data_IF_731761305662
#
_entry.id   IF_731761305662
#
_cell.length_a   1.000
_cell.length_b   1.000
_cell.length_c   1.000
_cell.angle_alpha   90.00
_cell.angle_beta   90.00
_cell.angle_gamma   90.00
#
_symmetry.space_group_name_H-M   'P 1'
#
loop_
_entity.id
_entity.type
_entity.pdbx_description
1 polymer ?
#
# COMPACT_ATOMS: atom_id res chain seq x y z
N UNK A 1 0.66 36.71 -25.71
CA UNK A 1 -0.28 35.69 -25.91
C UNK A 1 0.15 34.30 -25.58
N UNK A 2 1.63 33.95 -26.17
CA UNK A 2 1.77 32.79 -25.67
C UNK A 2 1.35 32.12 -23.84
N UNK A 3 2.12 33.47 -23.30
CA UNK A 3 2.02 33.44 -21.66
C UNK A 3 0.65 33.22 -21.69
N UNK A 4 -0.09 33.90 -21.49
CA UNK A 4 -1.66 33.83 -21.32
C UNK A 4 -2.04 32.33 -21.48
N UNK A 5 -1.67 31.82 -23.30
CA UNK A 5 -2.04 30.28 -23.00
C UNK A 5 -1.75 28.98 -22.15
N UNK A 6 -0.23 29.32 -22.11
CA UNK A 6 0.32 28.86 -20.37
C UNK A 6 -0.41 28.84 -19.30
N UNK A 7 -1.07 29.95 -19.04
CA UNK A 7 -1.30 29.53 -17.62
C UNK A 7 -2.97 29.23 -17.66
N UNK A 8 -3.43 29.68 -18.97
CA UNK A 8 -5.00 28.96 -18.95
C UNK A 8 -4.68 27.42 -18.94
N UNK A 9 -3.50 26.67 -19.67
CA UNK A 9 -3.46 25.45 -19.53
C UNK A 9 -3.18 25.02 -18.23
N UNK A 10 -2.44 25.41 -17.25
CA UNK A 10 -1.95 25.23 -16.07
C UNK A 10 -3.27 25.12 -14.83
N UNK A 11 -4.21 26.37 -15.13
CA UNK A 11 -5.43 26.01 -14.25
C UNK A 11 -6.44 24.30 -14.62
N UNK A 12 -5.81 23.46 -15.52
CA UNK A 12 -6.44 22.25 -15.70
C UNK A 12 -5.58 21.08 -15.51
N UNK A 13 -4.61 21.24 -15.24
CA UNK A 13 -3.08 20.47 -15.07
C UNK A 13 -3.26 19.49 -13.47
N UNK A 14 -4.09 20.06 -12.50
CA UNK A 14 -4.10 19.90 -11.29
C UNK A 14 -5.43 18.71 -11.18
N UNK A 15 -6.04 18.67 -11.74
CA UNK A 15 -6.97 17.21 -11.75
C UNK A 15 -6.68 15.76 -11.37
N UNK A 16 -6.18 15.35 -10.37
CA UNK A 16 -5.66 14.32 -10.36
C UNK A 16 -6.53 13.89 -9.29
N UNK A 17 -7.33 12.80 -10.08
CA UNK A 17 -8.32 12.27 -9.28
C UNK A 17 -7.90 11.25 -8.10
N UNK A 18 -7.15 11.45 -7.56
CA UNK A 18 -6.42 10.22 -6.31
C UNK A 18 -7.55 9.52 -5.53
N UNK A 19 -7.59 7.86 -5.68
CA UNK A 19 -8.63 7.09 -4.98
C UNK A 19 -10.06 7.42 -5.26
N UNK A 20 -10.40 6.43 -6.88
CA UNK A 20 -11.80 6.32 -7.05
C UNK A 20 -12.89 5.97 -5.99
N UNK A 21 -12.63 5.27 -4.86
CA UNK A 21 -13.07 4.46 -3.85
C UNK A 21 -12.80 4.42 -2.20
N UNK A 22 -13.57 5.72 -1.64
CA UNK A 22 -13.48 6.16 -0.18
C UNK A 22 -14.33 4.92 0.38
N UNK A 23 -15.05 4.51 -0.22
CA UNK A 23 -15.84 3.31 -0.07
C UNK A 23 -15.45 2.46 0.81
N UNK A 24 -15.87 1.53 2.51
CA UNK A 24 -15.45 1.03 3.44
C UNK A 24 -15.74 -0.62 2.28
N UNK A 25 -14.58 -1.33 2.09
CA UNK A 25 -15.07 -3.02 1.73
C UNK A 25 -15.94 -3.51 2.58
N UNK A 26 -17.12 -3.78 2.60
CA UNK A 26 -18.02 -4.76 3.50
C UNK A 26 -17.76 -5.89 4.01
N UNK A 27 -16.74 -6.40 2.65
CA UNK A 27 -16.14 -7.70 3.47
C UNK A 27 -14.83 -7.16 4.40
N UNK A 28 -14.29 -6.17 4.83
CA UNK A 28 -12.95 -5.92 5.52
C UNK A 28 -13.89 -5.22 6.73
N UNK A 29 -15.35 -4.99 7.18
CA UNK A 29 -15.73 -4.31 7.92
C UNK A 29 -16.32 -6.07 8.93
N UNK A 30 -15.60 -6.46 9.05
CA UNK A 30 -15.91 -7.29 9.73
C UNK A 30 -15.22 -8.35 10.78
N UNK A 31 -14.23 -7.23 12.02
CA UNK A 31 -13.80 -7.41 12.92
C UNK A 31 -14.13 -8.64 13.91
N UNK A 32 -13.05 -9.16 15.15
CA UNK A 32 -13.85 -10.37 15.96
C UNK A 32 -12.11 -10.07 16.74
N UNK A 33 -12.89 -8.86 18.04
CA UNK A 33 -11.43 -8.83 18.32
C UNK A 33 -11.30 -9.35 20.19
N UNK A 34 -12.20 -10.67 20.27
CA UNK A 34 -11.90 -11.20 21.57
C UNK A 34 -11.59 -12.30 20.64
N UNK A 35 -11.15 -12.72 19.27
CA UNK A 35 -10.72 -13.48 18.60
C UNK A 35 -9.27 -13.99 19.52
N UNK A 36 -9.32 -15.05 20.18
CA UNK A 36 -7.57 -15.28 20.65
C UNK A 36 -7.24 -16.60 20.01
N UNK A 37 -7.62 -17.05 18.34
CA UNK A 37 -6.82 -17.97 17.98
C UNK A 37 -5.65 -17.40 17.83
N UNK A 38 -4.31 -18.62 18.17
CA UNK A 38 -3.16 -18.69 17.66
C UNK A 38 -3.20 -18.56 16.36
N UNK A 39 -2.65 -17.62 15.72
CA UNK A 39 -2.27 -17.84 14.03
C UNK A 39 -0.94 -18.46 13.69
N UNK A 40 -0.74 -19.66 12.53
CA UNK A 40 0.81 -19.98 13.26
C UNK A 40 1.52 -19.38 11.59
N UNK A 41 2.51 -18.89 12.32
CA UNK A 41 3.37 -18.38 11.38
C UNK A 41 4.56 -19.11 10.74
N UNK A 42 4.96 -20.30 11.38
CA UNK A 42 5.86 -21.37 10.87
C UNK A 42 6.29 -21.34 9.54
N UNK A 43 5.03 -21.10 8.33
CA UNK A 43 5.38 -21.35 6.87
C UNK A 43 6.30 -19.78 6.85
N UNK A 44 5.72 -18.89 7.14
CA UNK A 44 6.49 -17.71 7.01
C UNK A 44 8.01 -17.35 7.49
N UNK A 45 8.17 -17.84 8.92
CA UNK A 45 9.81 -18.79 9.39
C UNK A 45 10.53 -19.34 8.57
N UNK A 46 9.67 -20.02 8.22
CA UNK A 46 10.68 -21.38 7.00
C UNK A 46 11.31 -20.96 5.70
N UNK A 47 10.33 -19.57 5.52
CA UNK A 47 10.66 -18.88 4.13
C UNK A 47 11.94 -18.34 4.30
N UNK A 48 11.86 -17.11 5.68
CA UNK A 48 12.84 -16.30 5.81
C UNK A 48 14.36 -17.61 6.48
N UNK A 49 14.35 -18.34 7.30
CA UNK A 49 15.26 -19.46 7.66
C UNK A 49 15.95 -19.60 6.22
N UNK A 50 15.56 -19.47 5.44
CA UNK A 50 16.05 -20.20 3.74
C UNK A 50 16.57 -19.29 3.02
N UNK A 51 15.72 -18.05 3.13
CA UNK A 51 16.16 -16.83 2.21
C UNK A 51 16.84 -15.61 2.33
N UNK A 52 16.65 -15.28 3.87
CA UNK A 52 16.64 -14.27 4.27
C UNK A 52 17.98 -13.71 4.70
N UNK A 53 18.77 -13.32 3.61
CA UNK A 53 20.41 -13.10 4.20
C UNK A 53 20.22 -12.09 4.69
N UNK A 54 21.58 -11.86 5.73
CA UNK A 54 22.10 -11.02 6.63
C UNK A 54 23.36 -9.88 6.73
N UNK A 55 23.00 -9.26 6.58
CA UNK A 55 24.31 -8.35 6.50
C UNK A 55 25.47 -8.53 7.22
N UNK A 56 26.43 -8.90 6.42
CA UNK A 56 27.46 -9.70 7.32
C UNK A 56 28.10 -11.04 5.81
N UNK A 57 26.97 -11.84 5.91
CA UNK A 57 27.41 -12.95 5.18
C UNK A 57 27.53 -13.27 3.97
N UNK A 58 28.07 -11.96 3.21
CA UNK A 58 28.71 -11.63 2.03
C UNK A 58 29.86 -10.64 1.85
N UNK A 59 30.96 -10.59 3.30
CA UNK A 59 31.81 -9.62 3.45
C UNK A 59 32.75 -10.47 4.10
#
# INVERSE_FOLDING_TARGET
MLRVLSLVFLMFATSAFSAPRSELWSYWDKSNDSNTQSVSHQAWQSFLDRYLVTEGENT
#
